data_IF_237958434689
#
_entry.id   IF_237958434689
#
_cell.length_a   1.000
_cell.length_b   1.000
_cell.length_c   1.000
_cell.angle_alpha   90.00
_cell.angle_beta   90.00
_cell.angle_gamma   90.00
#
_symmetry.space_group_name_H-M   'P 1'
#
loop_
_entity.id
_entity.type
_entity.pdbx_description
1 polymer ?
#
# COMPACT_ATOMS: atom_id res chain seq x y z
N UNK A 1 -48.59 32.76 27.01
CA UNK A 1 -48.19 31.31 26.47
C UNK A 1 -47.52 31.11 25.10
N UNK A 2 -46.64 31.07 24.97
CA UNK A 2 -45.11 29.92 24.82
C UNK A 2 -46.27 29.11 24.02
N UNK A 3 -45.61 28.14 22.80
CA UNK A 3 -43.87 27.54 22.53
C UNK A 3 -43.97 27.75 20.72
N UNK A 4 -43.09 28.62 20.56
CA UNK A 4 -41.38 27.88 20.51
C UNK A 4 -41.30 26.22 20.53
N UNK A 5 -41.16 25.48 19.10
CA UNK A 5 -40.51 24.81 18.55
C UNK A 5 -39.79 24.96 17.33
N UNK A 6 -38.38 25.94 17.52
CA UNK A 6 -37.92 25.88 16.15
C UNK A 6 -37.19 24.28 15.80
N UNK A 7 -37.08 23.93 14.84
CA UNK A 7 -36.97 23.14 14.03
C UNK A 7 -35.63 23.05 13.63
N UNK A 8 -34.70 22.87 14.70
CA UNK A 8 -33.12 22.78 14.85
C UNK A 8 -32.12 22.51 13.78
N UNK A 9 -31.60 23.53 13.02
CA UNK A 9 -31.11 23.09 11.79
C UNK A 9 -29.70 22.77 12.28
N UNK A 10 -29.11 20.97 11.78
CA UNK A 10 -28.23 20.74 11.65
C UNK A 10 -27.82 19.40 11.20
N UNK A 11 -28.48 19.79 9.68
CA UNK A 11 -27.91 18.53 8.86
C UNK A 11 -26.43 19.43 8.32
N UNK A 12 -25.06 19.23 9.22
CA UNK A 12 -24.05 19.03 8.80
C UNK A 12 -23.48 18.69 7.97
N UNK A 13 -23.95 19.22 6.86
CA UNK A 13 -23.54 18.71 4.82
C UNK A 13 -22.01 19.25 4.64
N UNK A 14 -20.87 18.29 5.31
CA UNK A 14 -19.85 19.08 4.90
C UNK A 14 -19.90 19.64 3.48
N UNK A 15 -19.81 20.63 3.21
CA UNK A 15 -19.90 21.40 2.10
C UNK A 15 -18.48 20.47 0.70
N UNK A 16 -18.48 19.30 0.73
CA UNK A 16 -17.63 18.67 -0.19
C UNK A 16 -18.01 19.57 -1.42
N UNK A 17 -17.16 20.60 -2.11
CA UNK A 17 -17.21 21.61 -3.49
C UNK A 17 -17.06 20.40 -4.23
N UNK A 18 -17.62 21.08 -5.23
CA UNK A 18 -18.63 20.25 -6.92
C UNK A 18 -16.95 20.28 -6.81
N UNK A 19 -16.81 18.68 -6.89
CA UNK A 19 -15.71 17.97 -7.54
C UNK A 19 -15.48 18.42 -8.96
N UNK A 20 -14.36 19.82 -9.39
CA UNK A 20 -14.37 20.85 -10.31
C UNK A 20 -13.49 18.74 -11.67
N UNK A 21 -14.17 18.91 -12.93
CA UNK A 21 -14.51 17.98 -13.49
C UNK A 21 -12.56 17.80 -13.84
N UNK A 22 -12.00 17.04 -13.86
CA UNK A 22 -10.61 16.75 -13.89
C UNK A 22 -9.91 17.36 -14.97
N UNK A 23 -9.11 18.61 -15.01
CA UNK A 23 -8.60 19.68 -15.88
C UNK A 23 -8.12 18.83 -17.19
N UNK A 24 -8.04 18.78 -18.31
CA UNK A 24 -6.87 18.31 -19.11
C UNK A 24 -5.51 18.88 -19.16
N UNK A 25 -4.81 19.53 -18.32
CA UNK A 25 -3.85 19.94 -17.63
C UNK A 25 -3.57 18.35 -16.63
N UNK A 26 -4.32 18.57 -15.60
CA UNK A 26 -4.34 17.39 -14.45
C UNK A 26 -4.35 16.13 -14.94
N UNK A 27 -4.78 15.79 -16.14
CA UNK A 27 -4.62 14.47 -17.12
C UNK A 27 -3.62 14.18 -17.81
N UNK A 28 -2.94 15.08 -18.12
CA UNK A 28 -1.84 15.26 -18.80
C UNK A 28 -0.26 15.07 -17.66
N UNK A 29 -0.46 15.17 -16.96
CA UNK A 29 0.51 15.40 -15.51
C UNK A 29 0.49 14.11 -14.50
N UNK A 30 -0.86 13.24 -15.04
CA UNK A 30 -1.08 11.88 -14.80
C UNK A 30 -0.73 10.92 -15.72
N UNK A 31 -0.65 11.47 -17.04
CA UNK A 31 0.33 10.95 -18.15
C UNK A 31 1.74 10.71 -18.30
N UNK A 32 2.26 11.19 -17.70
CA UNK A 32 3.88 12.13 -17.91
C UNK A 32 4.60 11.56 -17.39
N UNK A 33 6.03 10.84 -17.50
CA UNK A 33 6.55 9.85 -16.73
C UNK A 33 6.40 8.60 -16.71
N UNK A 34 5.15 8.15 -16.55
CA UNK A 34 4.42 6.84 -16.70
C UNK A 34 4.96 5.76 -17.89
N UNK A 35 6.07 4.96 -17.84
CA UNK A 35 6.57 4.40 -18.66
C UNK A 35 5.66 3.42 -18.49
N UNK A 36 4.41 3.07 -20.03
CA UNK A 36 3.54 2.03 -20.05
C UNK A 36 4.26 0.93 -20.57
N UNK A 37 5.54 0.57 -20.63
CA UNK A 37 5.95 -0.72 -20.40
C UNK A 37 6.46 -1.50 -18.94
N UNK A 38 6.49 -0.40 -18.19
CA UNK A 38 6.76 -1.00 -16.43
C UNK A 38 5.75 -1.82 -16.02
N UNK A 39 5.68 -3.01 -16.57
CA UNK A 39 5.01 -4.20 -16.62
C UNK A 39 4.83 -4.48 -14.89
N UNK A 40 5.77 -4.43 -14.20
CA UNK A 40 5.70 -5.00 -13.02
C UNK A 40 5.39 -4.11 -11.79
N UNK A 41 4.55 -2.57 -12.00
CA UNK A 41 4.11 -1.95 -10.92
C UNK A 41 2.60 -1.61 -11.14
N UNK A 42 1.95 -2.36 -12.62
CA UNK A 42 0.53 -1.67 -12.70
C UNK A 42 -0.26 -3.27 -12.41
N UNK A 43 0.08 -4.30 -12.24
CA UNK A 43 -0.46 -5.41 -12.25
C UNK A 43 -0.06 -6.44 -10.57
N UNK A 44 0.46 -5.64 -10.25
CA UNK A 44 0.60 -6.42 -8.72
C UNK A 44 -0.18 -5.74 -7.46
N UNK A 45 -0.35 -6.43 -6.79
CA UNK A 45 -1.39 -5.96 -5.51
C UNK A 45 -0.79 -5.12 -4.38
N UNK A 46 -0.96 -3.83 -3.71
CA UNK A 46 0.09 -3.25 -3.08
C UNK A 46 0.61 -4.46 -2.02
N UNK A 47 -0.28 -5.37 -1.69
CA UNK A 47 -0.11 -6.19 -0.85
C UNK A 47 1.31 -7.12 -1.23
N UNK A 48 1.34 -7.64 -2.51
CA UNK A 48 2.11 -8.40 -2.64
C UNK A 48 3.77 -7.47 -3.11
N UNK A 49 3.51 -6.04 -3.14
CA UNK A 49 4.63 -5.05 -3.09
C UNK A 49 5.16 -5.01 -1.86
N UNK A 50 4.40 -4.84 -0.57
CA UNK A 50 4.62 -4.45 0.83
C UNK A 50 5.45 -6.08 1.53
N UNK A 51 4.53 -7.35 0.85
CA UNK A 51 5.36 -8.57 1.25
C UNK A 51 7.08 -8.99 0.50
N UNK A 52 6.66 -7.98 -0.88
CA UNK A 52 8.27 -8.09 -1.15
C UNK A 52 8.98 -7.22 -0.54
N UNK A 53 9.29 -6.08 -0.39
CA UNK A 53 9.86 -5.02 0.11
C UNK A 53 10.19 -5.21 1.81
N UNK A 54 9.10 -6.10 2.32
CA UNK A 54 9.33 -6.51 3.84
C UNK A 54 10.52 -7.81 3.70
N UNK A 55 10.24 -8.82 2.33
CA UNK A 55 11.43 -9.19 2.52
C UNK A 55 13.04 -9.04 2.31
N UNK A 56 12.51 -8.11 1.21
CA UNK A 56 13.93 -7.37 1.01
C UNK A 56 14.43 -7.05 2.02
N UNK A 57 13.76 -5.69 3.44
CA UNK A 57 14.49 -5.41 4.45
C UNK A 57 15.32 -6.49 5.42
N UNK A 58 14.47 -7.70 5.75
CA UNK A 58 14.93 -9.02 6.37
C UNK A 58 15.68 -9.43 5.77
N UNK A 59 16.66 -9.75 4.01
CA UNK A 59 17.43 -10.41 3.64
C UNK A 59 18.66 -9.47 3.81
N UNK A 60 18.71 -7.78 3.97
CA UNK A 60 19.20 -7.07 3.54
C UNK A 60 20.56 -6.94 5.02
N UNK A 61 19.87 -7.29 5.81
CA UNK A 61 20.25 -7.35 7.58
C UNK A 61 20.33 -9.21 7.84
N UNK A 62 21.78 -9.05 8.24
CA UNK A 62 21.78 -10.79 8.35
C UNK A 62 21.58 -10.90 9.90
N UNK A 63 21.28 -10.14 10.29
CA UNK A 63 20.81 -10.19 11.99
C UNK A 63 19.26 -10.11 12.00
N UNK A 64 18.66 -9.61 11.47
CA UNK A 64 17.43 -9.69 11.55
C UNK A 64 17.03 -11.05 11.11
N UNK A 65 17.77 -11.47 9.47
CA UNK A 65 17.37 -13.00 9.27
C UNK A 65 17.30 -14.30 10.79
N UNK A 66 18.51 -14.11 10.97
CA UNK A 66 19.24 -14.65 12.26
C UNK A 66 17.70 -14.39 12.91
N UNK A 67 17.34 -13.33 13.60
CA UNK A 67 16.39 -13.43 14.77
C UNK A 67 15.16 -14.02 13.86
N UNK A 68 14.81 -14.34 12.78
CA UNK A 68 13.75 -15.16 12.31
C UNK A 68 14.19 -15.99 12.00
N UNK A 69 15.24 -16.65 11.75
CA UNK A 69 15.67 -18.58 12.03
C UNK A 69 15.96 -18.75 13.50
N UNK A 70 16.06 -17.50 14.51
CA UNK A 70 15.76 -18.55 15.50
C UNK A 70 14.46 -18.67 16.34
N UNK A 71 13.76 -17.39 15.84
CA UNK A 71 12.19 -17.63 16.39
C UNK A 71 11.19 -18.63 15.53
N UNK A 72 11.66 -19.01 14.36
CA UNK A 72 10.73 -19.74 13.69
C UNK A 72 11.20 -21.64 13.90
N UNK A 73 12.55 -21.75 14.40
CA UNK A 73 13.41 -23.24 14.62
C UNK A 73 13.92 -23.31 13.47
N UNK A 74 14.07 -22.67 11.94
CA UNK A 74 15.05 -22.83 11.07
C UNK A 74 15.83 -22.87 10.88
N UNK A 75 17.15 -23.19 9.94
CA UNK A 75 17.99 -22.95 9.82
C UNK A 75 18.29 -21.25 9.03
N UNK A 76 19.64 -20.69 9.15
CA UNK A 76 19.58 -19.22 8.50
C UNK A 76 19.66 -19.52 6.92
N UNK A 77 20.04 -21.06 5.93
CA UNK A 77 19.70 -20.88 4.71
C UNK A 77 18.49 -21.08 4.72
N UNK A 78 17.75 -21.91 5.32
CA UNK A 78 16.02 -22.36 5.14
C UNK A 78 15.47 -20.89 4.92
N UNK A 79 15.75 -20.58 6.27
CA UNK A 79 14.86 -19.17 6.20
C UNK A 79 15.21 -17.49 4.97
N UNK A 80 16.14 -18.06 4.83
CA UNK A 80 16.94 -17.15 3.62
C UNK A 80 16.06 -17.70 2.21
N UNK A 81 15.93 -18.90 1.83
CA UNK A 81 15.22 -19.42 1.21
C UNK A 81 13.71 -19.05 0.82
N UNK A 82 13.27 -19.13 2.31
CA UNK A 82 12.13 -18.61 2.62
C UNK A 82 11.59 -17.33 2.08
N UNK A 83 12.78 -16.16 2.68
CA UNK A 83 12.46 -14.66 2.33
C UNK A 83 12.72 -14.70 0.87
N UNK A 84 13.53 -15.33 0.19
CA UNK A 84 13.90 -15.12 -1.22
C UNK A 84 12.95 -15.72 -2.37
N UNK A 85 11.84 -16.53 -1.93
CA UNK A 85 10.37 -16.95 -2.45
C UNK A 85 9.59 -16.46 -2.38
N UNK A 86 9.21 -15.64 -1.29
CA UNK A 86 8.61 -14.26 -0.88
C UNK A 86 8.82 -13.22 -1.86
N UNK A 87 9.98 -12.72 -2.16
CA UNK A 87 10.84 -12.00 -2.99
C UNK A 87 10.60 -12.18 -3.91
N UNK A 88 10.80 -12.99 -4.81
CA UNK A 88 10.53 -13.50 -6.20
C UNK A 88 9.21 -13.54 -6.82
N UNK A 89 8.15 -13.63 -5.35
CA UNK A 89 6.40 -13.93 -5.63
C UNK A 89 6.01 -15.12 -5.85
N UNK A 90 7.17 -16.63 -5.46
CA UNK A 90 6.70 -17.70 -5.11
C UNK A 90 6.32 -17.98 -3.79
N UNK A 91 5.93 -17.48 -3.17
CA UNK A 91 5.06 -17.80 -1.65
C UNK A 91 3.80 -17.77 -2.09
N UNK A 92 3.33 -19.13 -2.10
CA UNK A 92 1.68 -19.75 -1.94
C UNK A 92 1.10 -20.43 -1.44
#
# INVERSE_FOLDING_TARGET
MTDSIINLHSTRESMASPAEPFTPAMRDRQARGKNPYKLTSRTESFQDRERRDFALSVLDSPEQLMMYALSAGDSVPGQRVRFMRMLCGFEG
#
